data_IF_399551418424
#
_entry.id   IF_399551418424
#
_cell.length_a   1.000
_cell.length_b   1.000
_cell.length_c   1.000
_cell.angle_alpha   90.00
_cell.angle_beta   90.00
_cell.angle_gamma   90.00
#
_symmetry.space_group_name_H-M   'P 1'
#
loop_
_entity.id
_entity.type
_entity.pdbx_description
1 polymer ?
#
# COMPACT_ATOMS: atom_id res chain seq x y z
N UNK A 1 0.14 -17.10 -2.91
CA UNK A 1 0.93 -15.79 -2.41
C UNK A 1 1.69 -15.66 -1.06
N UNK A 2 1.46 -15.75 0.16
CA UNK A 2 1.72 -15.53 1.25
C UNK A 2 3.40 -16.39 1.39
N UNK A 3 3.62 -17.75 0.75
CA UNK A 3 4.64 -18.48 0.60
C UNK A 3 5.68 -17.00 0.14
N UNK A 4 5.03 -16.82 -1.30
CA UNK A 4 6.37 -16.09 -2.17
C UNK A 4 6.25 -14.56 -1.60
N UNK A 5 5.83 -14.06 -0.72
CA UNK A 5 5.97 -12.90 -0.27
C UNK A 5 6.88 -13.54 1.02
N UNK A 6 6.51 -14.24 1.86
CA UNK A 6 7.57 -14.88 2.74
C UNK A 6 9.27 -14.83 2.13
N UNK A 7 9.33 -15.80 1.49
CA UNK A 7 10.47 -15.81 0.81
C UNK A 7 11.17 -14.97 0.79
N UNK A 8 10.64 -13.71 -0.58
CA UNK A 8 10.98 -12.62 -1.02
C UNK A 8 11.27 -11.70 0.53
N UNK A 9 10.82 -11.38 1.03
CA UNK A 9 10.97 -10.63 2.65
C UNK A 9 11.88 -11.03 3.22
N UNK A 10 12.07 -12.19 3.54
CA UNK A 10 13.28 -13.27 4.15
C UNK A 10 14.39 -13.24 3.42
N UNK A 11 14.56 -13.33 2.17
CA UNK A 11 15.51 -12.79 1.31
C UNK A 11 16.06 -11.53 1.04
N UNK A 12 15.07 -10.35 1.18
CA UNK A 12 15.57 -9.54 1.34
C UNK A 12 16.55 -8.92 2.56
N UNK A 13 15.49 -9.48 3.64
CA UNK A 13 16.29 -9.06 5.01
C UNK A 13 17.68 -9.85 5.16
N UNK A 14 17.40 -10.83 4.93
CA UNK A 14 18.96 -11.74 5.26
C UNK A 14 20.43 -11.12 3.96
N UNK A 15 20.21 -10.90 2.93
CA UNK A 15 20.85 -9.88 2.41
C UNK A 15 20.83 -8.88 2.85
N UNK A 16 20.37 -7.75 3.08
CA UNK A 16 20.59 -6.47 4.35
C UNK A 16 21.50 -6.40 5.01
N UNK A 17 21.10 -7.81 5.93
CA UNK A 17 22.00 -8.12 7.16
C UNK A 17 23.32 -8.58 6.99
N UNK A 18 23.53 -9.49 5.55
CA UNK A 18 24.90 -9.78 4.99
C UNK A 18 25.66 -8.47 4.85
N UNK A 19 25.11 -7.87 3.97
CA UNK A 19 25.66 -6.24 3.50
C UNK A 19 25.84 -5.33 4.52
N UNK A 20 25.37 -5.55 5.43
CA UNK A 20 26.05 -4.53 6.85
C UNK A 20 24.85 -3.21 6.53
N UNK A 21 23.78 -3.12 5.58
CA UNK A 21 23.67 -1.88 4.97
C UNK A 21 22.59 -1.25 6.42
N UNK A 22 23.00 -0.15 6.49
CA UNK A 22 22.42 0.92 7.76
C UNK A 22 21.57 1.87 7.29
N UNK A 23 20.51 2.18 7.65
CA UNK A 23 19.25 3.18 7.45
C UNK A 23 19.78 4.50 7.22
N UNK A 24 20.29 5.16 5.94
CA UNK A 24 20.33 6.81 5.62
C UNK A 24 19.50 6.82 5.42
N UNK A 25 19.66 8.85 5.85
CA UNK A 25 18.58 9.18 5.78
C UNK A 25 18.83 9.60 4.56
N UNK A 26 17.29 9.55 2.99
CA UNK A 26 17.40 10.13 1.83
C UNK A 26 17.75 9.05 0.87
N UNK A 27 18.17 8.13 1.41
CA UNK A 27 17.98 6.61 0.07
C UNK A 27 17.35 5.60 1.08
N UNK A 28 16.60 4.75 -0.03
CA UNK A 28 15.81 3.62 0.56
C UNK A 28 16.79 2.45 0.80
N UNK A 29 16.32 1.28 1.81
CA UNK A 29 17.00 0.50 1.99
C UNK A 29 17.69 -0.85 0.25
N UNK A 30 16.50 -0.80 -0.24
CA UNK A 30 16.67 -1.07 -1.65
C UNK A 30 17.58 -0.37 -2.33
N UNK A 31 17.44 0.69 -3.16
CA UNK A 31 18.32 1.74 -3.53
C UNK A 31 19.81 1.18 -2.79
N UNK A 32 20.06 1.64 -1.75
CA UNK A 32 21.64 0.65 -1.20
C UNK A 32 22.27 -0.72 -1.12
N UNK A 33 20.93 -1.37 -1.33
CA UNK A 33 21.07 -2.80 -1.50
C UNK A 33 21.39 -3.04 -2.91
N UNK A 34 20.79 -2.30 -4.35
CA UNK A 34 21.29 -2.57 -5.55
C UNK A 34 22.37 -1.83 -5.65
N UNK A 35 22.83 -0.54 -4.95
CA UNK A 35 24.19 -0.05 -5.35
C UNK A 35 25.35 -1.06 -5.20
N UNK A 36 25.25 -1.71 -3.79
CA UNK A 36 25.97 -1.72 -3.01
C UNK A 36 26.01 -3.73 -4.07
N UNK A 37 25.08 -4.25 -4.91
CA UNK A 37 25.07 -5.36 -5.61
C UNK A 37 25.73 -5.18 -7.40
N UNK A 38 25.32 -3.97 -7.64
CA UNK A 38 25.41 -3.77 -9.33
C UNK A 38 26.62 -2.85 -9.32
N UNK A 39 26.88 -2.25 -8.19
CA UNK A 39 28.48 -1.80 -8.52
C UNK A 39 28.50 -0.12 -9.36
N UNK A 40 29.71 0.57 -9.27
CA UNK A 40 30.09 1.85 -9.70
C UNK A 40 30.40 1.59 -11.64
N UNK A 41 29.88 0.58 -11.82
CA UNK A 41 30.74 0.47 -13.75
C UNK A 41 29.35 0.84 -14.35
N UNK A 42 29.70 1.44 -15.75
CA UNK A 42 28.73 1.76 -16.51
C UNK A 42 27.44 0.89 -16.39
N UNK A 43 27.58 -0.33 -16.51
CA UNK A 43 26.75 -1.29 -16.73
C UNK A 43 25.92 -1.58 -15.73
N UNK A 44 26.37 -1.19 -14.60
CA UNK A 44 26.08 -1.11 -13.28
C UNK A 44 24.71 0.07 -12.92
N UNK A 45 25.37 1.07 -12.91
CA UNK A 45 24.74 2.19 -13.11
C UNK A 45 23.14 2.12 -14.07
N UNK A 46 23.34 1.82 -15.02
CA UNK A 46 22.00 1.54 -16.17
C UNK A 46 21.27 0.40 -15.24
N UNK A 47 21.94 -0.88 -14.86
CA UNK A 47 20.98 -1.59 -13.91
C UNK A 47 20.15 -0.79 -13.08
N UNK A 48 20.90 -0.26 -12.10
CA UNK A 48 20.65 0.58 -10.85
C UNK A 48 19.32 1.49 -11.11
N UNK A 49 19.89 2.30 -12.25
CA UNK A 49 18.68 3.32 -12.82
C UNK A 49 16.91 2.19 -13.07
N UNK A 50 17.41 1.21 -13.71
CA UNK A 50 16.01 0.89 -14.57
C UNK A 50 15.54 -0.08 -13.28
N UNK A 51 16.25 -0.59 -12.53
CA UNK A 51 15.89 -0.97 -10.97
C UNK A 51 14.71 -0.09 -10.05
N UNK A 52 15.54 1.41 -9.96
CA UNK A 52 14.75 2.49 -9.66
C UNK A 52 13.46 2.78 -10.27
N UNK A 53 13.41 2.66 -11.24
CA UNK A 53 12.33 3.07 -11.90
C UNK A 53 11.44 2.32 -12.07
N UNK A 54 11.80 0.36 -12.28
CA UNK A 54 10.75 -0.56 -11.38
C UNK A 54 10.52 -0.41 -10.59
N UNK A 55 10.77 -0.16 -9.52
CA UNK A 55 10.22 0.04 -8.03
C UNK A 55 9.49 1.34 -7.91
N UNK A 56 9.43 1.92 -8.51
CA UNK A 56 8.83 3.48 -8.75
C UNK A 56 7.42 3.22 -9.27
N UNK A 57 7.68 2.31 -10.73
CA UNK A 57 6.34 1.75 -11.34
C UNK A 57 5.62 0.81 -10.48
N UNK A 58 6.27 0.32 -9.78
CA UNK A 58 4.92 -1.09 -9.02
C UNK A 58 4.70 0.14 -7.51
N UNK A 59 5.24 0.86 -7.05
CA UNK A 59 4.65 1.81 -6.45
C UNK A 59 3.46 2.82 -6.69
N UNK A 60 3.54 3.15 -7.89
CA UNK A 60 2.50 3.52 -8.73
C UNK A 60 1.49 2.80 -9.05
N UNK A 61 1.59 1.45 -9.40
CA UNK A 61 0.55 0.70 -9.72
C UNK A 61 -0.28 0.69 -8.53
N UNK A 62 0.71 0.28 -7.08
CA UNK A 62 0.09 -0.20 -6.01
C UNK A 62 -0.99 1.09 -5.56
N UNK A 63 -0.67 2.09 -6.18
CA UNK A 63 -1.19 3.24 -5.78
C UNK A 63 -2.91 3.72 -6.26
N UNK A 64 -2.75 2.90 -7.58
CA UNK A 64 -3.87 2.64 -8.63
C UNK A 64 -4.58 1.79 -8.19
N UNK A 65 -4.42 0.55 -7.55
CA UNK A 65 -5.10 -0.34 -6.95
C UNK A 65 -5.71 0.43 -5.58
N UNK A 66 -5.20 0.69 -5.03
CA UNK A 66 -5.78 1.93 -3.82
C UNK A 66 -7.29 2.73 -4.23
N UNK A 67 -6.99 3.43 -5.37
CA UNK A 67 -7.84 4.56 -6.03
C UNK A 67 -8.83 3.52 -6.73
N UNK A 68 -8.32 2.80 -7.03
CA UNK A 68 -9.81 1.57 -7.94
C UNK A 68 -10.64 1.16 -6.73
N UNK A 69 -10.23 0.57 -5.68
CA UNK A 69 -10.93 -0.05 -4.37
C UNK A 69 -11.64 0.48 -3.79
N UNK A 70 -11.31 1.66 -3.70
CA UNK A 70 -12.13 2.70 -2.73
C UNK A 70 -13.55 3.26 -2.80
N UNK A 71 -13.91 3.38 -4.30
CA UNK A 71 -15.11 3.86 -4.79
C UNK A 71 -16.31 2.27 -4.44
N UNK A 72 -16.06 1.64 -5.19
CA UNK A 72 -16.38 -0.05 -4.54
C UNK A 72 -16.68 -0.20 -3.61
N UNK A 73 -16.18 0.16 -2.55
CA UNK A 73 -16.04 0.09 -0.52
C UNK A 73 -17.41 1.20 -0.40
N UNK A 74 -17.01 2.79 -0.94
CA UNK A 74 -17.93 3.77 -0.93
C UNK A 74 -19.76 3.37 -1.20
N UNK A 75 -19.54 2.85 -2.82
CA UNK A 75 -20.63 2.48 -2.99
C UNK A 75 -21.53 1.11 -2.37
N UNK A 76 -20.64 0.24 -1.98
CA UNK A 76 -21.34 -0.83 -0.88
C UNK A 76 -21.66 0.11 0.43
N UNK A 77 -21.11 1.07 1.20
CA UNK A 77 -21.51 1.63 2.25
C UNK A 77 -22.78 2.48 2.00
N UNK A 78 -22.52 2.98 0.96
CA UNK A 78 -23.92 4.05 0.67
C UNK A 78 -25.18 3.41 0.45
N UNK A 79 -24.77 1.89 -0.63
CA UNK A 79 -26.27 1.24 -0.53
C UNK A 79 -26.76 0.44 0.35
N UNK A 80 -26.28 0.46 2.00
CA UNK A 80 -26.23 0.17 2.61
C UNK A 80 -26.94 1.53 4.09
N UNK A 81 -26.93 2.57 3.09
CA UNK A 81 -27.55 4.08 4.32
C UNK A 81 -26.47 4.14 4.94
N UNK A 82 -25.31 3.94 5.22
CA UNK A 82 -24.20 4.49 5.95
C UNK A 82 -22.84 5.48 5.66
N UNK A 83 -23.23 5.74 4.11
CA UNK A 83 -22.53 7.03 3.45
C UNK A 83 -23.55 7.71 2.42
N UNK A 84 -23.51 9.13 2.30
CA UNK A 84 -24.57 9.85 1.52
C UNK A 84 -24.42 9.22 0.14
N UNK A 85 -25.92 9.62 0.07
CA UNK A 85 -26.66 8.83 -1.59
C UNK A 85 -25.77 9.66 -2.64
N UNK A 86 -24.75 10.62 -2.89
CA UNK A 86 -23.37 10.77 -3.99
C UNK A 86 -22.82 9.68 -3.74
N UNK A 87 -22.63 8.55 -2.90
CA UNK A 87 -22.02 7.42 -3.49
C UNK A 87 -22.67 6.44 -4.12
N UNK A 88 -23.60 6.75 -4.37
CA UNK A 88 -24.55 5.51 -4.62
C UNK A 88 -25.23 5.22 -6.12
N UNK A 89 -24.75 6.38 -7.15
CA UNK A 89 -25.02 6.72 -8.42
C UNK A 89 -24.03 6.02 -9.17
N UNK A 90 -24.27 4.24 -9.02
CA UNK A 90 -23.60 3.08 -10.35
C UNK A 90 -23.47 3.91 -11.55
N UNK A 91 -24.08 4.71 -12.11
CA UNK A 91 -24.64 5.35 -13.58
C UNK A 91 -24.18 5.79 -14.48
N UNK A 92 -23.22 7.02 -14.24
CA UNK A 92 -22.43 7.95 -14.80
C UNK A 92 -21.54 8.48 -14.80
N UNK A 93 -19.92 7.40 -14.46
CA UNK A 93 -19.08 8.54 -13.97
C UNK A 93 -18.75 9.17 -13.01
N UNK A 94 -20.09 9.76 -12.20
CA UNK A 94 -20.28 10.68 -11.15
C UNK A 94 -19.90 9.88 -9.81
N UNK A 95 -20.53 8.47 -9.42
CA UNK A 95 -20.11 8.05 -8.60
C UNK A 95 -18.37 7.70 -7.84
N UNK A 96 -17.78 7.05 -9.13
CA UNK A 96 -16.81 6.67 -9.25
C UNK A 96 -15.90 7.77 -9.05
N UNK A 97 -15.98 9.15 -9.83
CA UNK A 97 -15.43 10.48 -9.46
C UNK A 97 -15.36 10.89 -8.81
N UNK A 98 -16.49 11.00 -7.82
CA UNK A 98 -16.46 11.31 -6.31
C UNK A 98 -15.93 10.49 -5.42
N UNK A 99 -15.75 9.26 -5.17
CA UNK A 99 -14.98 8.61 -4.91
C UNK A 99 -13.43 8.81 -4.83
N UNK A 100 -12.90 8.64 -6.07
CA UNK A 100 -11.35 8.99 -6.57
C UNK A 100 -11.30 10.56 -5.90
N UNK A 101 -11.93 11.51 -6.42
CA UNK A 101 -11.94 12.83 -5.58
C UNK A 101 -11.76 13.75 -4.33
N UNK A 102 -12.73 12.08 -3.24
CA UNK A 102 -12.47 12.24 -1.69
C UNK A 102 -11.36 11.90 -1.36
N UNK A 103 -10.92 10.34 -2.44
CA UNK A 103 -9.56 9.87 -1.72
C UNK A 103 -7.96 10.97 -1.88
N UNK A 104 -8.35 11.40 -3.15
CA UNK A 104 -7.26 12.13 -3.42
C UNK A 104 -6.76 13.52 -2.69
N UNK A 105 -8.53 13.95 -2.59
CA UNK A 105 -8.29 14.91 -1.76
C UNK A 105 -7.91 14.47 -0.39
N UNK A 106 -8.37 13.76 0.49
CA UNK A 106 -7.86 13.01 1.99
C UNK A 106 -6.03 12.59 2.10
N UNK A 107 -5.77 11.53 0.72
CA UNK A 107 -4.65 12.02 0.58
C UNK A 107 -3.45 13.02 0.44
N UNK A 108 -3.83 13.94 -0.28
CA UNK A 108 -3.41 15.25 -0.32
C UNK A 108 -2.53 15.58 1.11
N UNK A 109 -4.36 15.75 2.22
CA UNK A 109 -3.71 16.60 3.30
C UNK A 109 -3.25 15.69 4.28
N UNK A 110 -3.16 14.78 3.75
CA UNK A 110 -2.45 13.53 4.43
C UNK A 110 -0.87 13.56 4.35
N UNK A 111 -0.50 13.94 3.10
CA UNK A 111 0.23 14.52 2.05
C UNK A 111 1.35 15.75 2.81
N UNK A 112 0.29 16.73 2.98
CA UNK A 112 0.51 17.87 3.68
C UNK A 112 1.15 17.93 4.93
N UNK A 113 0.41 16.84 6.12
CA UNK A 113 0.26 16.83 7.88
C UNK A 113 2.20 16.24 7.70
N UNK A 114 2.27 15.67 6.92
CA UNK A 114 3.36 14.45 6.99
C UNK A 114 4.34 14.52 6.27
N UNK A 115 4.31 15.65 5.46
CA UNK A 115 5.43 15.93 4.70
C UNK A 115 5.88 14.80 4.18
N UNK A 116 5.22 13.99 3.82
CA UNK A 116 5.70 12.61 2.54
C UNK A 116 6.79 12.05 3.11
N UNK A 117 7.00 12.14 4.95
CA UNK A 117 7.18 11.04 5.48
C UNK A 117 7.02 9.90 5.55
N UNK A 118 7.71 8.96 5.40
CA UNK A 118 6.95 7.58 5.20
C UNK A 118 7.17 7.06 6.70
N UNK A 119 7.87 6.75 7.21
CA UNK A 119 7.82 6.54 8.09
C UNK A 119 7.07 6.74 9.58
N UNK A 120 6.63 8.35 9.34
CA UNK A 120 5.34 8.20 10.27
C UNK A 120 4.00 7.89 9.79
N UNK A 121 4.17 7.81 7.93
CA UNK A 121 2.63 7.26 7.28
C UNK A 121 2.60 6.16 7.54
N UNK A 122 3.79 4.97 7.83
CA UNK A 122 3.77 3.64 8.41
C UNK A 122 2.83 3.04 9.23
N UNK A 123 3.40 3.66 10.69
CA UNK A 123 1.83 3.21 11.68
C UNK A 123 0.24 3.65 11.25
N UNK A 124 0.33 4.57 10.84
CA UNK A 124 -1.05 5.02 10.27
C UNK A 124 -1.78 4.12 9.51
N UNK A 125 -1.02 3.59 8.54
CA UNK A 125 -1.39 2.70 7.24
C UNK A 125 -1.47 1.17 8.71
N UNK A 126 -0.30 0.87 8.86
CA UNK A 126 -0.52 -0.25 9.54
C UNK A 126 -2.29 -0.31 10.78
N UNK A 127 -2.49 0.81 11.19
CA UNK A 127 -3.55 0.42 11.75
C UNK A 127 -4.84 0.24 11.45
N UNK A 128 -5.02 1.54 9.84
CA UNK A 128 -6.13 0.84 8.96
C UNK A 128 -6.22 -0.27 8.41
N UNK A 129 -5.23 -0.99 8.23
CA UNK A 129 -5.29 -2.78 7.91
C UNK A 129 -5.45 -3.29 9.08
N UNK A 130 -4.73 -3.18 10.19
CA UNK A 130 -5.15 -4.64 10.76
C UNK A 130 -6.74 -4.15 11.65
N UNK A 131 -6.93 -3.37 11.47
CA UNK A 131 -8.29 -2.92 12.37
C UNK A 131 -9.55 -3.80 12.11
N UNK A 132 -9.57 -3.60 10.34
CA UNK A 132 -10.51 -4.50 9.52
C UNK A 132 -10.11 -5.80 9.49
N UNK A 133 -8.46 -6.10 9.49
CA UNK A 133 -8.65 -7.33 9.54
C UNK A 133 -8.90 -8.50 10.88
N UNK A 134 -8.49 -7.78 12.29
CA UNK A 134 -9.41 -8.10 13.18
C UNK A 134 -10.65 -8.20 13.35
N UNK A 135 -11.11 -7.18 12.98
CA UNK A 135 -13.09 -7.36 13.05
C UNK A 135 -13.67 -8.21 12.27
N UNK A 136 -12.81 -8.76 10.78
CA UNK A 136 -13.31 -9.58 10.04
C UNK A 136 -13.06 -11.09 10.44
N UNK A 137 -11.64 -11.03 10.96
CA UNK A 137 -11.57 -12.32 11.76
C UNK A 137 -12.67 -12.77 12.75
N UNK A 138 -12.63 -11.57 13.59
CA UNK A 138 -13.72 -12.07 14.92
C UNK A 138 -14.96 -12.10 14.27
N UNK A 139 -15.70 -11.78 13.29
CA UNK A 139 -16.61 -11.70 12.84
C UNK A 139 -16.73 -13.36 12.08
N UNK A 140 -16.00 -13.05 11.30
CA UNK A 140 -15.75 -14.82 10.86
C UNK A 140 -16.27 -16.41 11.63
N UNK A 141 -15.27 -15.96 13.36
CA UNK A 141 -15.39 -16.94 14.01
C UNK A 141 -16.75 -16.98 14.82
N UNK A 142 -17.34 -15.40 14.79
CA UNK A 142 -18.31 -15.49 16.02
C UNK A 142 -19.86 -16.42 14.51
N UNK A 143 -19.67 -15.87 13.49
CA UNK A 143 -20.30 -16.10 12.56
C UNK A 143 -20.57 -17.96 12.57
N UNK A 144 -19.21 -18.38 12.14
CA UNK A 144 -19.02 -20.16 12.42
C UNK A 144 -19.20 -20.36 13.76
N UNK A 145 -19.64 -20.14 14.75
CA UNK A 145 -19.98 -20.46 15.96
C UNK A 145 -21.72 -20.70 15.92
N UNK A 146 -22.66 -19.20 15.68
CA UNK A 146 -23.33 -19.74 15.40
C UNK A 146 -24.46 -19.99 14.22
N UNK A 147 -23.28 -20.89 13.36
CA UNK A 147 -23.75 -21.34 12.28
C UNK A 147 -23.59 -22.97 12.49
N UNK A 148 -22.72 -22.97 13.44
CA UNK A 148 -22.28 -24.54 13.78
C UNK A 148 -22.63 -25.08 15.22
N UNK A 149 -23.61 -23.97 15.74
CA UNK A 149 -23.84 -24.75 17.08
C UNK A 149 -25.90 -24.29 16.58
#
# INVERSE_FOLDING_TARGET
MALILGFLFAGITFLNYWMGIMPQHGETILSQMAQGILGNSFLGHLGYYIFQFSTALILAVAANTGFSAFPMLAYNMAKNKYMPHLFMEKGDRLGYSNGILTLAFGAMILLLIFNGNTERLIPLYTIGVFVPFALSQTGMIRHWKKKKG
#
